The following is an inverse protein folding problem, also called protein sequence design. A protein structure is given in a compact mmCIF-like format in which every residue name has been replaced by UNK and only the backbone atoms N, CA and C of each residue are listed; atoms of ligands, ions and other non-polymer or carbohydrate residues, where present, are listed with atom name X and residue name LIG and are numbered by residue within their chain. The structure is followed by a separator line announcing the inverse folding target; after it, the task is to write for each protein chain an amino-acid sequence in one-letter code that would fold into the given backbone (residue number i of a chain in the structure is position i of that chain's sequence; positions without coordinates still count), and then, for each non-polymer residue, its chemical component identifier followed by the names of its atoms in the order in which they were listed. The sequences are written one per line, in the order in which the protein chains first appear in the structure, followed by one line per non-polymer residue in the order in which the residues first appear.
data_IF_367299771533
#
_entry.id   IF_367299771533
#
_cell.length_a   1.000
_cell.length_b   1.000
_cell.length_c   1.000
_cell.angle_alpha   90.00
_cell.angle_beta   90.00
_cell.angle_gamma   90.00
#
_symmetry.space_group_name_H-M   'P 1'
#
loop_
_entity.id
_entity.type
_entity.pdbx_description
1 polymer ?
#
# COMPACT_ATOMS: atom_id res chain seq x y z
N UNK A 1 0.88 -46.82 -10.13
CA UNK A 1 1.14 -45.88 -10.40
C UNK A 1 0.88 -44.49 -9.09
N UNK A 2 1.80 -43.83 -9.17
CA UNK A 2 1.66 -43.08 -7.87
C UNK A 2 0.55 -41.91 -8.00
N UNK A 3 0.19 -41.87 -7.77
CA UNK A 3 -1.55 -40.57 -8.07
C UNK A 3 -0.30 -39.50 -8.07
N UNK A 4 -0.55 -38.36 -9.41
CA UNK A 4 0.31 -36.85 -9.57
C UNK A 4 0.11 -36.03 -8.38
N UNK A 5 1.26 -35.64 -7.87
CA UNK A 5 0.90 -34.26 -6.96
C UNK A 5 -0.09 -33.67 -6.95
N UNK A 6 -0.24 -32.81 -8.33
CA UNK A 6 -1.33 -32.37 -9.19
C UNK A 6 -3.43 -32.77 -8.21
N UNK A 7 -3.20 -34.20 -8.68
CA UNK A 7 -4.14 -35.02 -8.42
C UNK A 7 -4.34 -34.95 -6.68
N UNK A 8 -3.47 -35.31 -5.85
CA UNK A 8 -3.17 -34.72 -4.37
C UNK A 8 -3.54 -33.59 -3.68
N UNK A 9 -3.23 -32.45 -4.56
CA UNK A 9 -3.64 -30.88 -4.39
C UNK A 9 -4.95 -30.78 -4.76
N UNK A 10 -5.54 -31.52 -5.82
CA UNK A 10 -6.83 -31.10 -6.42
C UNK A 10 -7.88 -31.67 -4.78
N UNK A 11 -7.87 -32.53 -4.17
CA UNK A 11 -8.32 -33.60 -3.33
C UNK A 11 -8.39 -32.51 -1.96
N UNK A 12 -7.60 -32.11 -2.07
CA UNK A 12 -7.74 -31.11 -0.46
C UNK A 12 -7.79 -29.75 -0.83
N UNK A 13 -8.25 -29.17 -1.49
CA UNK A 13 -8.85 -28.11 -1.74
C UNK A 13 -10.22 -27.68 -1.89
N UNK A 14 -10.88 -27.23 -1.18
CA UNK A 14 -12.40 -26.76 -1.54
C UNK A 14 -12.58 -25.70 -2.14
N UNK A 15 -13.02 -25.99 -3.61
CA UNK A 15 -12.69 -24.77 -4.31
C UNK A 15 -13.76 -23.42 -3.63
N UNK A 16 -13.20 -22.39 -3.90
CA UNK A 16 -13.40 -20.74 -3.95
C UNK A 16 -14.66 -20.88 -4.91
N UNK A 17 -15.80 -20.51 -4.39
CA UNK A 17 -17.34 -20.91 -5.49
C UNK A 17 -17.33 -19.27 -6.06
N UNK A 18 -17.52 -18.34 -5.44
CA UNK A 18 -17.11 -16.73 -5.96
C UNK A 18 -17.58 -15.68 -4.86
N UNK A 19 -16.95 -14.51 -5.06
CA UNK A 19 -17.49 -12.87 -3.98
C UNK A 19 -19.23 -12.42 -5.28
N UNK A 20 -20.40 -12.21 -4.25
CA UNK A 20 -21.31 -12.01 -4.97
C UNK A 20 -20.37 -10.49 -6.13
N UNK A 21 -21.27 -10.64 -7.01
CA UNK A 21 -20.77 -9.25 -8.38
C UNK A 21 -21.43 -8.07 -8.10
N UNK A 22 -21.48 -7.31 -6.66
CA UNK A 22 -21.65 -6.15 -6.21
C UNK A 22 -20.96 -5.18 -5.73
N UNK A 23 -20.69 -3.87 -6.18
CA UNK A 23 -19.40 -3.45 -5.33
C UNK A 23 -19.73 -3.18 -4.17
N UNK A 24 -21.30 -2.73 -3.66
CA UNK A 24 -21.54 -2.35 -2.02
C UNK A 24 -20.97 -3.94 -1.37
N UNK A 25 -21.33 -5.49 -1.84
CA UNK A 25 -20.91 -6.27 -1.63
C UNK A 25 -19.06 -6.76 -0.97
N UNK A 26 -18.37 -6.44 -2.38
CA UNK A 26 -17.01 -6.51 -2.35
C UNK A 26 -16.26 -5.44 -1.73
N UNK A 27 -16.86 -4.47 -1.56
CA UNK A 27 -16.46 -2.81 -0.38
C UNK A 27 -16.83 -3.70 1.10
N UNK A 28 -18.47 -4.24 1.15
CA UNK A 28 -18.89 -4.44 2.93
C UNK A 28 -17.71 -5.72 3.47
N UNK A 29 -17.63 -6.18 2.50
CA UNK A 29 -16.53 -7.88 2.37
C UNK A 29 -14.94 -6.79 3.15
N UNK A 30 -14.55 -6.22 2.60
CA UNK A 30 -12.88 -5.72 2.21
C UNK A 30 -13.59 -4.83 3.96
N UNK A 31 -14.42 -3.78 3.87
CA UNK A 31 -14.40 -3.21 5.33
C UNK A 31 -14.86 -3.97 6.39
N UNK A 32 -15.54 -5.27 5.99
CA UNK A 32 -15.74 -6.04 7.27
C UNK A 32 -14.86 -6.99 7.86
N UNK A 33 -13.56 -7.13 6.90
CA UNK A 33 -12.27 -7.87 7.54
C UNK A 33 -12.09 -6.67 8.54
N UNK A 34 -11.10 -5.68 7.86
CA UNK A 34 -10.69 -4.07 8.97
C UNK A 34 -11.37 -4.00 10.26
N UNK A 35 -12.95 -4.03 9.74
CA UNK A 35 -14.02 -3.23 10.56
C UNK A 35 -13.96 -3.93 11.67
N UNK A 36 -14.30 -5.33 11.65
CA UNK A 36 -15.40 -6.28 12.63
C UNK A 36 -14.25 -7.34 13.24
N UNK A 37 -13.67 -8.17 12.34
CA UNK A 37 -12.65 -9.09 12.29
C UNK A 37 -11.36 -8.77 13.18
N UNK A 38 -10.72 -7.95 12.70
CA UNK A 38 -9.59 -7.30 12.89
C UNK A 38 -9.51 -6.40 14.37
N UNK A 39 -10.77 -5.75 14.40
CA UNK A 39 -11.21 -4.81 16.14
C UNK A 39 -11.60 -6.05 16.82
N UNK A 40 -12.24 -7.17 16.65
CA UNK A 40 -12.44 -8.47 17.31
C UNK A 40 -11.43 -9.24 17.93
N UNK A 41 -10.20 -9.54 17.13
CA UNK A 41 -9.28 -10.29 17.28
C UNK A 41 -8.37 -9.15 17.98
N UNK A 42 -8.20 -7.90 17.93
CA UNK A 42 -7.62 -7.20 18.79
C UNK A 42 -8.13 -6.83 20.18
N UNK A 43 -9.47 -7.17 20.94
CA UNK A 43 -10.36 -6.14 21.80
C UNK A 43 -9.20 -6.68 23.15
N UNK A 44 -8.78 -8.07 22.89
CA UNK A 44 -8.07 -8.44 24.31
C UNK A 44 -6.64 -8.88 24.29
N UNK A 45 -6.06 -8.64 23.56
CA UNK A 45 -4.59 -7.50 23.16
C UNK A 45 -4.39 -6.34 23.73
N UNK A 46 -2.91 -6.62 24.41
CA UNK A 46 -2.33 -5.70 24.54
C UNK A 46 -2.10 -4.86 22.57
N UNK A 47 -1.55 -3.38 23.41
CA UNK A 47 -1.33 -2.74 22.01
C UNK A 47 0.04 -3.06 21.09
N UNK A 48 0.91 -3.49 21.77
CA UNK A 48 2.38 -4.26 21.33
C UNK A 48 1.95 -5.34 20.64
N UNK A 49 1.08 -5.95 20.94
CA UNK A 49 0.52 -7.80 20.79
C UNK A 49 -0.46 -7.39 19.28
N UNK A 50 -1.05 -6.79 19.56
CA UNK A 50 -2.25 -6.20 18.25
C UNK A 50 -1.98 -6.44 17.01
N UNK A 51 -2.63 -6.62 16.33
CA UNK A 51 -2.45 -6.65 14.97
C UNK A 51 -2.71 -5.36 14.20
N UNK A 52 -1.84 -4.49 13.51
CA UNK A 52 -1.31 -3.00 12.88
C UNK A 52 -2.33 -3.48 11.42
N UNK A 53 -3.22 -2.72 10.97
CA UNK A 53 -3.25 -2.16 9.75
C UNK A 53 -2.62 -0.67 8.95
N UNK A 54 -1.99 -1.28 7.90
CA UNK A 54 -1.30 -0.35 7.43
C UNK A 54 -0.90 0.05 6.09
N UNK A 55 -1.76 1.45 5.60
CA UNK A 55 -1.42 1.30 4.48
C UNK A 55 -0.26 1.82 3.69
N UNK A 56 0.34 1.06 2.35
CA UNK A 56 1.33 0.81 2.20
C UNK A 56 1.51 2.10 0.31
N UNK A 57 0.21 1.85 0.42
CA UNK A 57 0.88 3.25 -1.02
C UNK A 57 0.86 4.55 -0.86
N UNK A 58 1.72 5.42 -2.24
CA UNK A 58 1.61 6.25 -2.00
C UNK A 58 0.73 7.60 -2.53
N UNK A 59 -0.71 6.78 -3.34
CA UNK A 59 -2.10 7.53 -3.92
C UNK A 59 -3.01 8.13 -2.43
N UNK A 60 -1.89 8.75 -1.21
CA UNK A 60 -2.65 8.77 -0.36
C UNK A 60 -2.86 10.54 0.64
N UNK A 61 -1.84 11.15 -0.59
CA UNK A 61 -1.59 12.60 -0.64
C UNK A 61 -1.95 13.97 0.51
N UNK A 62 -3.70 13.51 0.60
CA UNK A 62 -4.62 14.39 1.18
C UNK A 62 -5.12 13.97 2.32
N UNK A 63 -4.84 12.76 2.50
CA UNK A 63 -5.47 12.03 3.98
C UNK A 63 -4.13 11.90 4.55
N UNK A 64 -2.59 11.94 4.03
CA UNK A 64 -1.53 11.99 4.89
C UNK A 64 -1.85 13.70 5.24
N UNK A 65 -1.30 14.06 4.74
CA UNK A 65 -1.21 15.55 5.23
C UNK A 65 -2.76 16.08 6.38
N UNK A 66 -3.40 15.75 6.26
CA UNK A 66 -5.06 15.67 7.53
C UNK A 66 -4.35 14.91 8.50
N UNK A 67 -3.59 13.54 8.03
CA UNK A 67 -3.31 12.79 9.45
C UNK A 67 -2.05 13.52 10.33
N UNK A 68 -1.09 13.83 9.48
CA UNK A 68 0.18 15.05 9.90
C UNK A 68 -0.50 16.20 10.76
N UNK A 69 -1.03 16.81 10.42
CA UNK A 69 -2.04 17.97 10.94
C UNK A 69 -2.77 17.49 11.84
N UNK A 70 -3.53 16.40 12.28
CA UNK A 70 -3.80 15.75 13.20
C UNK A 70 -2.89 15.37 14.48
N UNK A 71 -2.16 14.88 14.41
CA UNK A 71 -1.23 14.11 14.99
C UNK A 71 -0.13 16.02 15.51
N UNK A 72 -0.19 16.74 15.03
CA UNK A 72 0.39 17.92 15.07
C UNK A 72 -0.19 18.48 16.42
N UNK A 73 -2.02 18.63 16.14
CA UNK A 73 -3.05 19.65 17.01
C UNK A 73 -3.05 18.99 17.94
N UNK A 74 -2.32 17.74 18.45
CA UNK A 74 -2.53 17.31 19.59
C UNK A 74 -0.99 17.10 20.29
N UNK A 75 0.25 17.50 20.00
CA UNK A 75 1.64 17.47 20.67
C UNK A 75 2.33 19.14 20.64
N UNK A 76 2.12 19.65 19.44
CA UNK A 76 2.28 20.89 18.97
C UNK A 76 1.79 21.29 18.04
N UNK A 77 0.84 22.43 18.60
CA UNK A 77 -0.39 23.32 18.53
C UNK A 77 0.19 24.37 17.34
N UNK A 78 1.80 25.03 17.57
CA UNK A 78 2.28 25.82 16.98
C UNK A 78 2.41 25.29 15.63
N UNK A 79 3.18 24.06 15.26
CA UNK A 79 3.48 23.16 14.10
C UNK A 79 2.87 22.79 13.70
N UNK A 80 1.41 22.88 14.11
CA UNK A 80 0.09 22.46 13.43
C UNK A 80 -0.52 23.63 12.44
N UNK A 81 -0.16 24.62 13.21
CA UNK A 81 -0.67 26.11 12.23
C UNK A 81 0.43 26.27 11.05
N UNK A 82 1.84 25.84 11.57
CA UNK A 82 3.01 25.84 10.40
C UNK A 82 2.49 24.74 9.21
N UNK A 83 2.22 23.28 9.94
CA UNK A 83 1.70 22.63 8.66
C UNK A 83 0.07 22.91 8.11
N UNK A 84 -0.40 23.28 8.81
CA UNK A 84 -1.94 23.62 7.64
C UNK A 84 -1.12 25.06 6.90
N UNK A 85 -0.71 26.28 7.22
CA UNK A 85 -0.40 27.05 6.20
C UNK A 85 0.98 26.42 5.04
N UNK A 86 1.52 25.67 5.08
CA UNK A 86 2.09 24.57 4.34
C UNK A 86 1.01 23.98 3.09
N UNK A 87 0.53 23.05 4.02
CA UNK A 87 -0.24 22.22 3.28
C UNK A 87 -1.41 22.64 2.59
N UNK A 88 -1.80 24.09 3.35
CA UNK A 88 -3.30 24.77 2.57
C UNK A 88 -3.03 24.89 1.18
N UNK A 89 -1.89 24.80 0.88
CA UNK A 89 -1.19 25.38 -0.95
C UNK A 89 -1.06 24.38 -1.75
N UNK A 90 -1.32 23.08 -1.26
CA UNK A 90 -1.52 21.95 -1.75
C UNK A 90 -2.34 20.72 -1.73
N UNK A 91 -3.58 21.12 -0.48
CA UNK A 91 -5.00 21.01 0.01
C UNK A 91 -5.77 20.87 -1.41
N UNK A 92 -5.64 21.91 -2.00
CA UNK A 92 -6.81 22.11 -3.74
C UNK A 92 -6.43 20.98 -4.54
N UNK A 93 -5.40 20.43 -4.66
CA UNK A 93 -5.22 19.04 -5.33
C UNK A 93 -5.58 18.12 -4.63
N UNK A 94 -5.29 17.86 -3.76
CA UNK A 94 -5.53 16.65 -2.42
C UNK A 94 -6.84 15.86 -2.24
N UNK A 95 -7.99 16.60 -2.82
CA UNK A 95 -9.27 16.40 -2.89
C UNK A 95 -9.82 15.38 -4.56
N UNK A 96 -8.69 15.57 -5.16
CA UNK A 96 -8.75 14.25 -6.77
C UNK A 96 -7.50 14.04 -6.91
N UNK A 97 -7.32 12.45 -6.55
CA UNK A 97 -6.02 11.57 -6.94
C UNK A 97 -6.24 11.52 -8.21
N UNK A 98 -7.03 11.79 -9.17
CA UNK A 98 -7.12 11.44 -10.65
C UNK A 98 -6.97 12.13 -11.16
N UNK A 99 -6.73 14.04 -10.91
CA UNK A 99 -5.89 15.07 -11.43
C UNK A 99 -4.49 15.02 -11.47
N UNK A 100 -3.93 14.16 -10.60
CA UNK A 100 -2.72 14.36 -10.71
C UNK A 100 -1.87 13.21 -11.97
N UNK A 101 -2.98 12.92 -13.18
CA UNK A 101 -2.46 12.11 -13.84
C UNK A 101 -1.32 12.62 -15.09
N UNK A 102 -0.96 12.32 -15.26
CA UNK A 102 0.84 12.71 -16.06
C UNK A 102 1.60 14.02 -16.59
N UNK A 103 0.36 14.95 -16.92
CA UNK A 103 0.45 16.02 -17.95
C UNK A 103 0.34 17.56 -16.70
N UNK A 104 -0.32 17.11 -15.85
CA UNK A 104 -0.60 18.33 -14.47
C UNK A 104 0.65 18.39 -13.61
N UNK A 105 1.10 17.48 -13.31
CA UNK A 105 1.96 17.29 -12.10
C UNK A 105 3.32 18.01 -12.75
N UNK A 106 3.86 17.86 -13.71
CA UNK A 106 5.41 18.37 -14.24
C UNK A 106 5.30 19.93 -14.04
N UNK A 107 4.47 20.74 -14.08
CA UNK A 107 4.30 21.82 -14.16
C UNK A 107 3.87 22.56 -12.78
N UNK A 108 2.54 21.96 -12.19
CA UNK A 108 1.68 22.33 -11.20
C UNK A 108 2.65 22.34 -9.77
N UNK A 109 3.48 21.45 -9.39
CA UNK A 109 4.32 21.41 -8.19
C UNK A 109 5.31 21.97 -8.09
N UNK A 110 5.78 23.09 -9.26
CA UNK A 110 7.38 24.00 -9.23
C UNK A 110 6.82 25.08 -7.85
N UNK A 111 7.80 24.92 -6.81
CA UNK A 111 7.32 25.78 -5.96
C UNK A 111 7.58 25.56 -4.29
N UNK A 112 6.42 23.98 -4.54
CA UNK A 112 6.48 23.77 -3.16
C UNK A 112 7.16 22.58 -2.55
N UNK A 113 8.50 22.44 -2.87
CA UNK A 113 9.31 21.44 -2.59
C UNK A 113 9.61 21.95 -1.00
N UNK A 114 10.54 23.06 -1.47
CA UNK A 114 10.94 23.77 -0.21
C UNK A 114 10.04 23.23 1.32
N UNK A 115 8.77 23.56 1.27
CA UNK A 115 7.78 23.69 2.14
C UNK A 115 7.42 22.10 2.50
N UNK A 116 7.63 21.15 1.71
CA UNK A 116 7.10 19.71 1.85
C UNK A 116 8.97 19.21 2.61
N UNK A 117 9.58 20.03 2.22
CA UNK A 117 11.09 19.02 2.93
C UNK A 117 11.16 19.89 4.14
N UNK A 118 10.70 21.14 4.40
CA UNK A 118 10.92 21.91 5.49
C UNK A 118 9.77 21.31 6.51
N UNK A 119 8.96 21.14 6.37
CA UNK A 119 8.06 19.81 7.10
C UNK A 119 8.54 18.48 7.41
N UNK A 120 8.78 17.52 7.22
CA UNK A 120 9.76 16.99 7.43
C UNK A 120 11.08 17.03 8.33
N UNK A 121 11.59 18.38 8.00
CA UNK A 121 12.83 18.39 8.36
C UNK A 121 12.50 18.95 9.62
N UNK A 122 11.56 19.59 10.26
CA UNK A 122 11.03 20.19 11.55
C UNK A 122 10.42 19.14 12.27
N UNK A 123 9.74 18.24 11.75
CA UNK A 123 9.22 16.83 12.75
C UNK A 123 10.47 15.99 12.77
N UNK A 124 11.47 15.76 11.76
CA UNK A 124 12.87 15.26 12.63
C UNK A 124 13.48 16.06 13.40
N UNK A 125 13.34 16.62 13.79
CA UNK A 125 14.29 17.87 14.06
C UNK A 125 13.83 17.31 15.62
N UNK A 126 12.47 17.68 15.91
CA UNK A 126 11.61 17.24 17.18
C UNK A 126 11.31 15.87 17.58
N UNK A 127 11.74 15.18 16.68
CA UNK A 127 11.19 13.70 17.15
C UNK A 127 11.54 13.46 18.17
N UNK A 128 12.72 13.56 19.69
CA UNK A 128 12.51 13.04 20.45
C UNK A 128 11.82 14.02 21.21
N UNK A 129 11.22 14.67 21.61
CA UNK A 129 10.40 15.82 21.77
C UNK A 129 8.91 15.18 21.61
N UNK A 130 8.85 14.72 20.83
CA UNK A 130 6.99 13.94 19.82
C UNK A 130 7.07 12.81 20.03
N UNK A 131 8.10 12.11 20.17
CA UNK A 131 7.94 10.82 20.80
C UNK A 131 7.71 10.95 22.40
N UNK A 132 8.51 11.35 23.16
CA UNK A 132 8.21 11.63 24.45
C UNK A 132 6.92 12.31 24.74
N UNK A 133 5.99 13.18 23.93
CA UNK A 133 4.99 14.08 24.51
C UNK A 133 3.75 13.36 24.84
N UNK A 134 3.74 11.94 24.20
CA UNK A 134 2.63 11.45 24.49
C UNK A 134 2.99 9.59 24.98
N UNK A 135 4.55 9.79 25.47
CA UNK A 135 4.77 8.24 25.63
C UNK A 135 4.31 7.40 24.71
N UNK A 136 4.39 7.57 23.14
CA UNK A 136 3.74 6.87 22.26
C UNK A 136 4.21 7.05 20.69
N UNK A 137 5.38 6.27 20.68
CA UNK A 137 6.46 5.97 19.48
C UNK A 137 5.94 5.63 18.52
N UNK A 138 4.75 4.77 18.09
CA UNK A 138 3.88 4.89 17.41
C UNK A 138 2.97 5.64 16.39
N UNK A 139 2.36 6.72 17.41
CA UNK A 139 1.93 8.00 16.70
C UNK A 139 2.97 8.67 15.80
N UNK A 140 3.80 9.10 16.59
CA UNK A 140 5.16 9.48 16.22
C UNK A 140 5.77 9.24 14.65
N UNK A 141 5.55 7.69 14.58
CA UNK A 141 6.39 6.63 13.25
C UNK A 141 4.76 6.94 12.46
N UNK A 142 3.72 6.78 12.77
CA UNK A 142 2.62 7.59 12.15
C UNK A 142 2.51 8.67 11.70
N UNK A 143 3.16 10.06 12.17
CA UNK A 143 3.59 11.03 11.76
C UNK A 143 3.95 11.29 10.77
N UNK A 144 5.49 10.62 11.06
CA UNK A 144 6.78 10.37 9.69
C UNK A 144 6.06 9.97 9.07
N UNK A 145 5.70 8.70 8.72
CA UNK A 145 5.42 8.06 7.70
C UNK A 145 4.72 8.71 7.15
N UNK A 146 3.81 9.38 6.88
CA UNK A 146 3.02 9.94 6.51
C UNK A 146 3.27 11.76 5.79
N UNK A 147 4.47 12.13 6.31
CA UNK A 147 5.23 13.39 5.94
C UNK A 147 6.60 12.36 4.91
N UNK A 148 6.63 11.21 4.47
CA UNK A 148 7.37 11.01 3.63
C UNK A 148 6.36 10.22 2.54
N UNK A 149 5.01 10.53 2.63
CA UNK A 149 4.11 9.64 1.43
C UNK A 149 4.27 11.29 0.78
N UNK A 150 4.00 12.22 1.67
CA UNK A 150 3.50 13.23 1.04
C UNK A 150 5.16 14.00 0.22
N UNK A 151 6.32 13.72 0.71
CA UNK A 151 7.33 13.73 -0.06
C UNK A 151 7.74 12.93 -1.08
N UNK A 152 7.27 11.85 -1.10
CA UNK A 152 7.80 10.89 -2.39
C UNK A 152 6.82 11.56 -3.34
N UNK A 153 5.74 11.58 -3.28
CA UNK A 153 4.30 11.99 -3.90
C UNK A 153 5.02 13.32 -4.78
N UNK A 154 5.77 14.30 -4.07
CA UNK A 154 6.20 15.51 -4.35
C UNK A 154 7.51 15.49 -5.18
N UNK A 155 8.32 14.57 -4.72
CA UNK A 155 9.46 14.05 -5.66
C UNK A 155 9.10 13.55 -7.24
N UNK A 156 8.23 12.52 -6.98
CA UNK A 156 7.68 11.84 -8.25
C UNK A 156 7.29 12.94 -9.50
N UNK A 157 8.53 13.80 -9.81
CA UNK A 157 8.03 14.85 -10.57
C UNK A 157 7.61 13.80 -12.33
N UNK A 158 7.80 12.70 -12.48
CA UNK A 158 7.65 11.87 -13.28
C UNK A 158 6.68 9.86 -12.25
N UNK A 159 5.56 10.15 -12.21
CA UNK A 159 5.36 9.06 -11.37
C UNK A 159 5.76 7.78 -11.42
N UNK A 160 6.66 7.07 -11.67
CA UNK A 160 7.17 5.57 -12.23
C UNK A 160 6.70 4.48 -11.21
N UNK A 161 6.31 3.57 -11.98
CA UNK A 161 6.10 2.51 -11.60
C UNK A 161 7.21 1.98 -10.08
N UNK A 162 8.67 2.15 -10.52
CA UNK A 162 9.95 2.30 -9.72
C UNK A 162 9.39 2.82 -8.16
N UNK A 163 9.03 3.99 -8.66
CA UNK A 163 8.72 5.07 -7.19
C UNK A 163 8.10 4.54 -6.19
N UNK A 164 6.86 4.04 -6.68
CA UNK A 164 5.45 3.73 -6.04
C UNK A 164 6.10 2.00 -5.18
N UNK A 165 6.79 1.39 -6.12
CA UNK A 165 6.94 0.37 -5.42
C UNK A 165 8.01 0.26 -4.71
N UNK A 166 8.94 1.38 -4.54
CA UNK A 166 10.03 1.22 -4.03
C UNK A 166 9.57 2.54 -2.87
N UNK A 167 8.90 3.51 -2.74
CA UNK A 167 8.06 3.82 -1.70
C UNK A 167 7.33 2.63 -0.22
N UNK A 168 6.92 1.85 -1.45
CA UNK A 168 5.59 0.60 -0.25
C UNK A 168 7.03 -0.13 0.29
N UNK A 169 7.59 -0.53 -0.35
CA UNK A 169 9.03 -1.62 0.07
C UNK A 169 9.50 -0.31 1.35
N UNK A 170 10.21 0.84 1.39
CA UNK A 170 10.81 1.45 2.17
C UNK A 170 9.76 1.97 3.55
N UNK A 171 8.44 2.03 3.32
CA UNK A 171 7.24 2.22 4.24
C UNK A 171 7.20 0.92 5.25
N UNK A 172 7.15 -0.32 4.42
CA UNK A 172 7.02 -1.20 4.99
C UNK A 172 8.29 -1.60 6.27
N UNK A 173 9.32 -1.76 5.42
CA UNK A 173 10.96 -1.84 6.21
C UNK A 173 11.17 -0.88 7.39
N UNK A 174 10.20 0.24 7.15
CA UNK A 174 10.52 1.46 8.64
C UNK A 174 9.52 0.76 9.67
N UNK A 175 8.77 0.13 8.81
CA UNK A 175 7.56 -0.34 9.85
C UNK A 175 8.22 -2.10 10.68
N UNK A 176 8.56 -2.56 10.03
CA UNK A 176 9.49 -3.62 10.52
C UNK A 176 10.60 -3.43 11.52
N UNK A 177 10.92 -2.39 11.03
CA UNK A 177 12.19 -1.68 11.95
C UNK A 177 11.72 -1.42 13.41
N UNK A 178 10.61 -0.55 13.21
CA UNK A 178 9.48 0.06 14.34
C UNK A 178 9.14 -1.19 15.07
N UNK A 179 8.54 -1.81 14.97
CA UNK A 179 7.95 -2.88 15.33
C UNK A 179 8.72 -3.98 16.05
N UNK A 180 9.90 -4.06 15.31
CA UNK A 180 11.55 -5.41 16.00
C UNK A 180 11.06 -6.46 15.39
N UNK A 181 12.00 -6.87 15.76
CA UNK A 181 12.74 -8.39 15.21
C UNK A 181 12.06 -9.54 14.76
N UNK A 182 11.11 -9.18 15.75
CA UNK A 182 10.13 -10.86 16.36
C UNK A 182 8.51 -10.96 15.14
N UNK A 183 8.33 -9.19 15.04
CA UNK A 183 7.05 -9.14 13.69
C UNK A 183 6.80 -9.84 12.47
N UNK A 184 5.84 -10.46 12.47
CA UNK A 184 5.37 -10.87 11.21
C UNK A 184 4.38 -9.87 10.57
N UNK A 185 4.53 -9.84 8.93
CA UNK A 185 3.96 -9.19 8.21
C UNK A 185 3.04 -9.89 7.22
N UNK A 186 2.03 -9.57 7.07
CA UNK A 186 1.11 -10.21 5.54
C UNK A 186 1.00 -8.84 4.83
N UNK A 187 1.59 -8.96 3.51
CA UNK A 187 1.22 -7.97 2.64
C UNK A 187 0.43 -8.19 1.33
N UNK A 188 -0.75 -7.49 1.12
CA UNK A 188 -2.01 -7.78 0.53
C UNK A 188 -1.45 -6.53 -0.78
N UNK A 189 -1.53 -7.35 -1.89
CA UNK A 189 -1.28 -6.67 -2.57
C UNK A 189 -1.48 -7.55 -4.29
N UNK A 190 -1.70 -6.33 -5.04
CA UNK A 190 -2.27 -6.86 -6.91
C UNK A 190 -0.73 -8.10 -7.20
N UNK A 191 -0.77 -9.03 -7.51
CA UNK A 191 0.56 -9.85 -8.17
C UNK A 191 1.42 -9.14 -8.85
N UNK A 192 1.20 -8.15 -9.70
CA UNK A 192 2.45 -7.13 -10.26
C UNK A 192 2.99 -6.55 -9.09
N UNK A 193 2.94 -6.22 -7.92
CA UNK A 193 3.46 -6.30 -6.76
C UNK A 193 4.07 -6.86 -5.91
N UNK A 194 3.33 -8.01 -5.72
CA UNK A 194 4.11 -8.90 -4.89
C UNK A 194 4.63 -10.48 -5.27
N UNK A 195 5.00 -10.45 -6.71
CA UNK A 195 5.98 -11.14 -7.59
C UNK A 195 6.87 -10.59 -7.43
N UNK A 196 8.08 -11.27 -8.22
CA UNK A 196 9.58 -10.96 -8.47
C UNK A 196 9.96 -10.45 -9.81
N UNK A 197 9.97 -9.25 -10.05
CA UNK A 197 9.94 -8.29 -10.89
C UNK A 197 10.86 -8.98 -12.04
N UNK A 198 11.91 -9.72 -11.34
CA UNK A 198 12.95 -10.40 -12.54
C UNK A 198 12.67 -11.32 -13.18
N UNK A 199 11.60 -11.89 -12.85
CA UNK A 199 10.98 -13.04 -13.05
C UNK A 199 10.09 -12.77 -14.53
N UNK A 200 9.49 -11.53 -15.07
CA UNK A 200 8.43 -11.22 -15.52
C UNK A 200 9.12 -10.06 -16.45
N UNK A 201 8.02 -9.72 -17.50
CA UNK A 201 8.39 -8.20 -18.95
C UNK A 201 8.60 -7.16 -18.05
N UNK A 202 8.28 -6.93 -16.73
CA UNK A 202 8.41 -5.80 -15.60
C UNK A 202 10.33 -5.47 -15.29
N UNK A 203 11.04 -6.28 -14.87
CA UNK A 203 12.52 -6.74 -14.57
C UNK A 203 13.18 -6.46 -15.73
N UNK A 204 13.22 -7.42 -17.39
CA UNK A 204 13.39 -7.97 -18.20
C UNK A 204 13.44 -6.71 -19.35
N UNK A 205 12.43 -5.81 -19.36
CA UNK A 205 11.66 -5.35 -20.67
C UNK A 205 11.54 -4.17 -20.45
N UNK A 206 11.13 -3.58 -19.14
CA UNK A 206 10.64 -2.42 -18.72
C UNK A 206 11.57 -1.80 -17.56
N UNK A 207 12.47 -2.41 -17.08
CA UNK A 207 13.41 -2.30 -16.01
C UNK A 207 12.64 -1.59 -14.98
N UNK A 208 11.78 -2.06 -14.76
CA UNK A 208 10.62 -1.98 -13.72
C UNK A 208 10.89 -3.11 -12.75
N UNK A 209 11.03 -2.44 -11.08
CA UNK A 209 10.84 -3.26 -9.95
C UNK A 209 9.58 -3.39 -9.15
N UNK A 210 9.50 -4.37 -8.46
CA UNK A 210 8.19 -4.77 -7.90
C UNK A 210 8.85 -4.58 -6.23
N UNK A 211 7.44 -4.57 -5.37
CA UNK A 211 7.42 -4.42 -3.75
C UNK A 211 8.09 -6.37 -3.65
N UNK A 212 7.55 -7.36 -4.10
CA UNK A 212 7.84 -8.56 -3.67
C UNK A 212 9.27 -8.94 -4.15
N UNK A 213 10.00 -8.62 -5.61
CA UNK A 213 11.34 -8.45 -5.80
C UNK A 213 12.42 -7.66 -4.94
N UNK A 214 11.93 -6.46 -4.49
CA UNK A 214 12.57 -5.92 -3.57
C UNK A 214 12.44 -6.51 -1.55
N UNK A 215 11.85 -7.23 -1.51
CA UNK A 215 11.78 -8.03 -0.34
C UNK A 215 12.48 -9.49 -0.67
N UNK A 216 12.38 -9.75 -1.58
CA UNK A 216 13.37 -11.22 -1.74
C UNK A 216 14.43 -10.83 -1.65
N UNK A 217 15.29 -9.98 -2.24
CA UNK A 217 16.31 -9.06 -2.39
C UNK A 217 16.86 -8.90 -0.68
N UNK A 218 16.28 -8.27 0.43
CA UNK A 218 16.72 -7.92 1.79
C UNK A 218 16.06 -9.19 2.52
N UNK A 219 14.97 -10.06 2.47
CA UNK A 219 15.10 -11.12 3.56
C UNK A 219 15.28 -12.25 3.03
N UNK A 220 15.47 -12.62 2.01
CA UNK A 220 15.81 -13.84 0.97
C UNK A 220 14.87 -15.20 1.49
N UNK A 221 15.51 -15.89 2.60
CA UNK A 221 14.71 -16.90 3.16
C UNK A 221 13.50 -16.31 3.50
N UNK A 222 13.00 -14.95 4.19
CA UNK A 222 12.18 -15.01 5.54
C UNK A 222 11.23 -14.30 4.37
N UNK A 223 11.10 -13.83 3.07
CA UNK A 223 10.37 -13.65 1.92
C UNK A 223 9.34 -14.88 1.80
N UNK A 224 7.95 -14.57 1.69
CA UNK A 224 7.49 -15.83 1.06
C UNK A 224 6.27 -14.73 0.11
N UNK A 225 6.14 -14.93 -1.29
CA UNK A 225 5.46 -14.93 -2.04
C UNK A 225 4.14 -15.62 -2.32
N UNK A 226 2.96 -15.28 -1.94
CA UNK A 226 1.72 -16.34 -2.51
C UNK A 226 0.83 -15.88 -3.67
N UNK A 227 1.34 -16.12 -4.75
CA UNK A 227 0.76 -15.23 -6.04
C UNK A 227 -0.98 -16.49 -5.99
N UNK A 228 -1.92 -15.36 -6.58
CA UNK A 228 -2.75 -16.14 -7.21
C UNK A 228 -3.21 -16.09 -8.54
N UNK A 229 -3.83 -17.32 -9.03
CA UNK A 229 -4.53 -17.17 -10.85
C UNK A 229 -5.71 -17.57 -11.07
N UNK A 230 -6.16 -17.30 -12.02
CA UNK A 230 -7.45 -17.75 -12.57
C UNK A 230 -7.53 -17.88 -14.20
N UNK A 231 -8.14 -19.17 -14.51
CA UNK A 231 -8.11 -19.59 -15.57
C UNK A 231 -10.18 -19.04 -16.71
N UNK A 232 -11.17 -19.21 -15.77
CA UNK A 232 -12.48 -19.10 -16.32
C UNK A 232 -13.33 -18.08 -15.03
N UNK A 233 -14.79 -17.40 -15.70
CA UNK A 233 -14.82 -17.06 -14.47
C UNK A 233 -15.16 -15.24 -14.83
N UNK A 234 -15.31 -14.44 -14.51
CA UNK A 234 -16.09 -13.04 -14.17
C UNK A 234 -15.00 -12.51 -13.88
N UNK A 235 -14.63 -11.09 -13.91
CA UNK A 235 -14.21 -10.16 -13.29
C UNK A 235 -14.85 -8.30 -13.01
N UNK A 236 -14.67 -8.19 -11.76
CA UNK A 236 -15.04 -6.47 -11.58
C UNK A 236 -13.89 -6.05 -12.06
N UNK A 237 -14.46 -5.26 -12.87
CA UNK A 237 -13.15 -3.80 -13.46
C UNK A 237 -13.49 -2.69 -14.06
N UNK A 238 -13.19 -1.40 -14.03
CA UNK A 238 -13.31 -0.34 -14.89
C UNK A 238 -12.36 -0.28 -15.63
N UNK A 239 -12.94 0.71 -16.91
CA UNK A 239 -12.40 0.81 -18.01
C UNK A 239 -11.22 2.15 -17.80
N UNK A 240 -11.47 3.31 -17.03
CA UNK A 240 -10.65 4.16 -16.49
C UNK A 240 -10.66 4.22 -14.88
N UNK A 241 -10.03 4.93 -14.57
CA UNK A 241 -9.41 5.31 -13.13
C UNK A 241 -11.16 5.85 -12.58
N UNK A 242 -11.90 5.24 -11.78
CA UNK A 242 -13.20 6.26 -11.11
C UNK A 242 -14.41 5.70 -11.68
N UNK A 243 -14.09 4.86 -12.71
CA UNK A 243 -15.48 4.86 -13.77
C UNK A 243 -16.04 3.60 -13.53
N UNK A 244 -17.54 3.18 -13.52
CA UNK A 244 -18.40 2.64 -13.23
C UNK A 244 -17.55 1.19 -13.39
N UNK A 245 -17.68 0.34 -12.21
CA UNK A 245 -17.15 -1.04 -12.14
C UNK A 245 -18.42 -1.73 -13.46
N UNK A 246 -17.84 -2.60 -14.28
CA UNK A 246 -18.57 -3.55 -14.84
C UNK A 246 -17.68 -4.89 -14.60
N UNK A 247 -18.80 -5.83 -15.45
CA UNK A 247 -18.31 -7.31 -15.29
C UNK A 247 -17.83 -7.88 -16.33
N UNK A 248 -16.53 -8.13 -16.70
CA UNK A 248 -16.22 -8.97 -17.58
C UNK A 248 -15.96 -10.40 -17.92
N UNK A 249 -16.81 -10.89 -18.49
CA UNK A 249 -15.96 -12.60 -18.72
C UNK A 249 -13.95 -12.70 -18.64
N UNK A 250 -13.62 -13.56 -18.11
CA UNK A 250 -12.45 -13.81 -18.36
C UNK A 250 -12.20 -14.52 -19.55
N UNK A 251 -10.91 -14.14 -19.89
CA UNK A 251 -10.48 -15.10 -21.84
C UNK A 251 -10.13 -16.45 -20.82
N UNK A 252 -10.18 -17.20 -22.10
CA UNK A 252 -10.02 -18.74 -21.18
C UNK A 252 -8.15 -18.97 -21.31
N UNK A 253 -7.85 -19.68 -20.64
CA UNK A 253 -6.44 -19.32 -20.39
C UNK A 253 -5.55 -19.80 -21.35
N UNK A 254 -4.46 -19.28 -21.74
CA UNK A 254 -3.89 -19.31 -23.13
C UNK A 254 -3.32 -20.80 -23.46
N UNK A 255 -3.06 -21.05 -24.79
CA UNK A 255 -2.21 -22.86 -24.84
C UNK A 255 -1.16 -22.25 -23.91
N UNK A 256 -0.59 -23.39 -23.77
CA UNK A 256 0.81 -23.32 -23.02
C UNK A 256 0.93 -22.49 -21.26
N UNK A 257 0.22 -21.28 -21.09
CA UNK A 257 0.47 -20.96 -20.13
C UNK A 257 -0.12 -21.49 -18.52
N UNK A 258 0.62 -21.15 -17.55
CA UNK A 258 0.30 -21.48 -16.28
C UNK A 258 -1.07 -21.76 -15.68
N UNK A 259 -1.84 -20.94 -16.19
CA UNK A 259 -3.54 -20.59 -16.17
C UNK A 259 -3.72 -22.54 -16.85
N UNK A 260 -3.77 -22.07 -17.71
CA UNK A 260 -4.39 -23.41 -18.41
C UNK A 260 -3.56 -24.39 -17.89
N UNK A 261 -2.29 -24.73 -17.50
CA UNK A 261 -1.63 -26.19 -17.04
C UNK A 261 -1.91 -26.23 -15.70
N UNK A 262 -2.49 -25.01 -14.40
CA UNK A 262 -2.65 -25.62 -13.25
C UNK A 262 -4.34 -25.76 -13.07
N UNK A 263 -5.29 -26.15 -14.04
CA UNK A 263 -6.43 -26.31 -14.18
C UNK A 263 -6.97 -27.56 -14.92
#
# INVERSE_FOLDING_TARGET
MEVSSAEQLKSNVKPFESIPHNIETITKYFNSFGDCQMRSYNSDLKEEEAAGFYGLDLYSMGTSMKAVIYYLDTVDKDMAQVAKGRYNKLMHWADDPHEYGLESLATSFQGYEKDVIAMLKDILSKRIEYSAALDDDTEFHSGDQNVRVVKAMYRGRDETWNLRDTHMFETLTRLLEHRGRDFKTIVWAHNSHIGDARATSMGWSREELNVGHLFKERFVAQALSIGTSTKTGTVAVAQDWDDNMNIMELQPGLPSSYEELMH
#
